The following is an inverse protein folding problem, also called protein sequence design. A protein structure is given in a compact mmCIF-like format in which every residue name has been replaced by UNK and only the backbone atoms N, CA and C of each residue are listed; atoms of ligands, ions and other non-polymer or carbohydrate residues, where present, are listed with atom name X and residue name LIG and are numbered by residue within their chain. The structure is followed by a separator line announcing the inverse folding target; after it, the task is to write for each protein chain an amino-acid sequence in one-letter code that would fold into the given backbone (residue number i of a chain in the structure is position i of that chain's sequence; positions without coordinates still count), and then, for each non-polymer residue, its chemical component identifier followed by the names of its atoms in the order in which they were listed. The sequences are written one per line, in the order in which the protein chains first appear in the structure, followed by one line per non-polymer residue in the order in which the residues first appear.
data_IF_861452787361
#
_entry.id   IF_861452787361
#
_cell.length_a   1.000
_cell.length_b   1.000
_cell.length_c   1.000
_cell.angle_alpha   90.00
_cell.angle_beta   90.00
_cell.angle_gamma   90.00
#
_symmetry.space_group_name_H-M   'P 1'
#
loop_
_entity.id
_entity.type
_entity.pdbx_description
1 polymer ?
#
# COMPACT_ATOMS: atom_id res chain seq x y z
N UNK A 1 -1.95 -13.52 -1.86
CA UNK A 1 -1.96 -13.04 -0.92
C UNK A 1 -1.46 -13.72 0.59
N UNK A 2 -1.10 -14.65 0.71
CA UNK A 2 -0.47 -15.81 1.52
C UNK A 2 0.98 -14.59 2.64
N UNK A 3 1.72 -14.02 1.46
CA UNK A 3 3.10 -13.50 1.68
C UNK A 3 3.14 -12.31 2.11
N UNK A 4 1.68 -11.82 2.45
CA UNK A 4 1.42 -10.51 3.12
C UNK A 4 0.81 -10.57 4.42
N UNK A 5 0.28 -11.73 4.59
CA UNK A 5 -0.57 -12.19 5.81
C UNK A 5 -0.04 -11.26 7.00
N UNK A 6 1.35 -11.83 6.70
CA UNK A 6 2.65 -11.70 7.99
C UNK A 6 2.65 -10.07 9.02
N UNK A 7 1.73 -9.04 7.68
CA UNK A 7 1.90 -8.29 8.23
C UNK A 7 0.87 -7.90 8.45
N UNK A 8 -0.09 -8.38 8.74
CA UNK A 8 -2.32 -7.65 9.49
C UNK A 8 -1.73 -8.05 10.69
N UNK A 9 -2.19 -6.87 11.14
CA UNK A 9 -2.12 -7.05 13.15
C UNK A 9 -0.87 -5.71 13.12
N UNK A 10 0.09 -5.50 12.65
CA UNK A 10 1.41 -5.04 13.31
C UNK A 10 0.67 -3.33 13.08
N UNK A 11 1.29 -3.05 14.17
CA UNK A 11 1.37 -1.68 14.44
C UNK A 11 2.06 -0.43 13.17
N UNK A 12 1.81 0.52 13.04
CA UNK A 12 2.17 0.87 11.97
C UNK A 12 3.04 2.43 12.35
N UNK A 13 4.47 1.94 11.37
CA UNK A 13 5.44 2.91 11.94
C UNK A 13 4.95 4.23 11.61
N UNK A 14 4.38 5.40 11.99
CA UNK A 14 3.86 6.53 10.90
C UNK A 14 5.22 7.38 10.65
N UNK A 15 6.04 8.11 11.57
CA UNK A 15 7.03 8.40 10.94
C UNK A 15 7.98 7.52 9.47
N UNK A 16 8.06 6.51 9.60
CA UNK A 16 8.34 5.82 8.36
C UNK A 16 7.86 6.12 7.30
N UNK A 17 6.29 5.74 7.41
CA UNK A 17 5.16 6.51 6.12
C UNK A 17 5.74 7.46 5.81
N UNK A 18 6.01 8.31 6.38
CA UNK A 18 6.65 9.70 6.05
C UNK A 18 7.74 9.87 5.39
N UNK A 19 8.70 8.89 5.35
CA UNK A 19 10.04 8.66 4.70
C UNK A 19 9.92 9.02 3.24
N UNK A 20 9.63 9.34 2.67
CA UNK A 20 9.27 9.83 1.25
C UNK A 20 10.60 8.94 0.45
N UNK A 21 11.86 9.48 0.80
CA UNK A 21 13.28 8.67 0.19
C UNK A 21 12.85 7.12 0.40
N UNK A 22 12.50 6.92 1.38
CA UNK A 22 12.70 5.34 1.71
C UNK A 22 11.47 4.39 0.79
N UNK A 23 10.15 4.76 1.01
CA UNK A 23 9.26 4.93 -0.06
C UNK A 23 9.56 4.91 -1.58
N UNK A 24 10.38 5.81 -1.60
CA UNK A 24 10.80 5.94 -3.26
C UNK A 24 11.84 4.95 -3.84
N UNK A 25 13.08 4.25 -3.19
CA UNK A 25 13.63 3.37 -2.82
C UNK A 25 12.71 1.96 -3.77
N UNK A 26 11.69 1.65 -2.50
CA UNK A 26 10.66 0.95 -2.87
C UNK A 26 9.66 0.84 -4.27
N UNK A 27 10.04 2.15 -5.02
CA UNK A 27 9.00 2.14 -6.16
C UNK A 27 7.93 2.74 -5.76
N UNK A 28 7.19 3.39 -4.35
CA UNK A 28 6.08 3.40 -4.07
C UNK A 28 6.20 4.87 -3.33
N UNK A 29 5.29 5.69 -3.74
CA UNK A 29 4.50 7.26 -3.18
C UNK A 29 3.81 7.28 -2.43
N UNK A 30 3.59 7.72 -1.05
CA UNK A 30 2.60 8.37 -0.16
C UNK A 30 1.98 9.46 -1.09
N UNK A 31 0.14 8.57 -0.85
CA UNK A 31 -0.57 9.70 -1.97
C UNK A 31 -1.61 10.68 -0.73
N UNK A 32 -1.86 9.42 0.06
CA UNK A 32 -2.97 9.84 1.16
C UNK A 32 -2.50 9.19 2.44
N UNK A 33 -2.32 10.31 3.44
CA UNK A 33 -1.96 10.19 4.83
C UNK A 33 -2.62 10.97 5.60
N UNK A 34 -3.68 10.63 6.93
CA UNK A 34 -4.04 11.16 7.58
C UNK A 34 -3.27 11.67 8.90
N UNK A 35 -3.31 12.84 9.35
CA UNK A 35 -2.06 13.37 10.11
C UNK A 35 -2.90 14.32 10.88
N UNK A 36 -3.44 14.29 12.13
CA UNK A 36 -2.61 12.38 12.93
C UNK A 36 -4.24 11.51 12.51
N UNK A 37 -3.83 10.60 12.41
CA UNK A 37 -4.84 9.39 11.95
C UNK A 37 -5.77 8.81 13.52
N UNK A 38 -6.80 9.09 13.23
CA UNK A 38 -7.83 8.71 13.76
C UNK A 38 -8.23 7.20 14.13
N UNK A 39 -9.31 6.22 14.79
CA UNK A 39 -9.19 5.27 15.33
C UNK A 39 -9.51 4.05 13.89
N UNK A 40 -9.93 4.94 13.00
CA UNK A 40 -10.36 4.20 11.61
C UNK A 40 -9.39 5.24 10.20
N UNK A 41 -8.94 4.60 9.58
CA UNK A 41 -8.35 5.28 8.59
C UNK A 41 -8.23 4.48 7.44
N UNK A 42 -7.83 4.75 5.97
CA UNK A 42 -7.30 4.57 5.00
C UNK A 42 -6.11 5.35 4.59
N UNK A 43 -4.77 4.63 4.39
CA UNK A 43 -3.65 4.95 3.77
C UNK A 43 -3.51 4.64 2.43
N UNK A 44 -3.35 5.44 1.35
CA UNK A 44 -2.91 5.46 0.15
C UNK A 44 -1.55 5.42 -0.27
N UNK A 45 -1.19 4.82 -0.86
CA UNK A 45 0.19 4.65 -1.99
C UNK A 45 0.03 4.27 -3.20
N UNK A 46 0.65 5.04 -4.14
CA UNK A 46 0.96 4.21 -5.39
C UNK A 46 2.57 3.68 -5.59
N UNK A 47 2.15 2.70 -7.06
CA UNK A 47 3.27 2.32 -7.51
C UNK A 47 3.22 1.94 -8.96
N UNK A 48 4.45 2.31 -9.67
CA UNK A 48 4.11 2.37 -11.00
C UNK A 48 4.19 0.99 -11.60
N UNK A 49 3.20 0.14 -12.21
CA UNK A 49 3.93 -1.65 -12.72
C UNK A 49 2.93 -0.95 -14.76
N UNK A 50 3.89 -1.23 -15.60
CA UNK A 50 3.51 -2.06 -17.08
C UNK A 50 2.79 -0.76 -17.34
N UNK A 51 3.30 0.41 -16.95
CA UNK A 51 2.74 2.20 -17.83
C UNK A 51 1.54 1.98 -17.15
N UNK A 52 1.16 2.20 -15.67
CA UNK A 52 0.31 1.68 -14.89
C UNK A 52 0.13 2.14 -13.55
N UNK A 53 -0.67 3.02 -13.02
CA UNK A 53 -0.48 3.26 -11.40
C UNK A 53 -1.03 1.84 -10.82
N UNK A 54 -0.95 1.22 -10.02
CA UNK A 54 -1.47 0.57 -9.19
C UNK A 54 -1.24 0.98 -7.61
N UNK A 55 -2.61 1.57 -7.26
CA UNK A 55 -2.77 1.59 -5.68
C UNK A 55 -3.14 0.63 -4.77
N UNK A 56 -2.18 1.21 -3.52
CA UNK A 56 -1.97 0.00 -2.54
C UNK A 56 -2.57 0.87 -1.19
N UNK A 57 -3.92 0.52 -1.02
CA UNK A 57 -4.59 1.04 0.35
C UNK A 57 -4.68 0.04 1.03
N UNK A 58 -4.02 1.00 2.26
CA UNK A 58 -4.06 0.36 3.74
C UNK A 58 -5.04 0.54 4.92
N UNK A 59 -6.11 -0.44 5.00
CA UNK A 59 -7.08 0.01 6.35
C UNK A 59 -6.21 0.19 7.30
N UNK A 60 -6.10 0.86 8.28
CA UNK A 60 -5.35 0.73 9.67
C UNK A 60 -6.86 1.06 10.70
N UNK A 61 -6.38 0.51 11.72
CA UNK A 61 -7.53 -0.12 12.63
C UNK A 61 -6.57 0.08 14.22
N UNK A 62 -7.13 1.29 15.37
CA UNK A 62 -5.97 1.98 16.36
C UNK A 62 -4.48 1.79 16.13
N UNK A 63 -4.47 2.41 15.26
CA UNK A 63 -2.65 2.14 14.52
C UNK A 63 -2.03 0.62 13.87
N UNK A 64 -2.84 0.10 13.47
CA UNK A 64 -2.92 -1.14 13.31
C UNK A 64 -3.27 -1.50 11.71
N UNK A 65 -2.30 -2.45 10.71
CA UNK A 65 -2.49 -2.63 9.36
C UNK A 65 -4.05 -3.58 9.74
N UNK A 66 -5.13 -3.39 9.18
CA UNK A 66 -6.07 -4.37 9.13
C UNK A 66 -6.03 -5.13 7.79
N UNK A 67 -6.12 -4.36 6.32
CA UNK A 67 -6.13 -4.93 5.34
C UNK A 67 -5.45 -4.23 4.48
N UNK A 68 -4.95 -4.87 3.19
CA UNK A 68 -4.05 -4.40 1.95
C UNK A 68 -5.38 -4.82 1.35
N UNK A 69 -5.58 -3.19 -0.15
CA UNK A 69 -6.34 -3.76 -1.74
C UNK A 69 -5.33 -3.31 -2.16
N UNK A 70 -4.98 -4.35 -3.51
CA UNK A 70 -4.37 -3.64 -4.78
C UNK A 70 -5.40 -3.31 -6.11
N UNK A 71 -5.39 -1.73 -6.34
CA UNK A 71 -6.71 -1.26 -6.83
C UNK A 71 -6.00 -0.64 -7.71
N UNK A 72 -6.96 -0.32 -9.21
CA UNK A 72 -6.26 0.58 -10.17
C UNK A 72 -7.18 1.54 -10.21
N UNK A 73 -6.85 3.10 -10.29
CA UNK A 73 -7.94 3.87 -10.53
C UNK A 73 -8.58 4.26 -12.29
N UNK A 74 -10.04 3.99 -12.28
CA UNK A 74 -10.37 4.45 -13.42
C UNK A 74 -9.65 5.53 -14.18
N UNK A 75 -9.76 5.53 -15.40
CA UNK A 75 -9.35 6.31 -16.36
C UNK A 75 -9.75 7.69 -16.69
N UNK A 76 -11.42 7.96 -16.42
CA UNK A 76 -12.22 8.50 -16.48
C UNK A 76 -12.07 9.83 -15.18
N UNK A 77 -12.28 8.59 -14.27
CA UNK A 77 -12.15 9.39 -12.78
C UNK A 77 -11.47 8.61 -11.74
N UNK A 78 -10.17 9.36 -11.27
CA UNK A 78 -8.96 8.61 -10.94
C UNK A 78 -9.57 8.08 -9.09
N UNK A 79 -10.16 9.28 -8.84
CA UNK A 79 -11.17 8.96 -6.93
C UNK A 79 -11.73 7.54 -7.20
N UNK A 80 -12.03 6.57 -8.41
CA UNK A 80 -13.34 5.94 -8.14
C UNK A 80 -11.63 4.38 -8.77
N UNK A 81 -11.36 3.62 -7.29
CA UNK A 81 -10.54 3.01 -7.97
C UNK A 81 -11.20 1.22 -8.31
N UNK A 82 -10.57 0.55 -8.36
CA UNK A 82 -10.91 -0.85 -9.02
C UNK A 82 -9.94 -2.11 -8.02
N UNK A 83 -10.32 -3.27 -7.38
CA UNK A 83 -9.67 -4.15 -7.25
C UNK A 83 -8.68 -4.88 -8.42
N UNK A 84 -7.76 -5.10 -8.78
CA UNK A 84 -7.20 -5.77 -9.57
C UNK A 84 -7.88 -6.79 -9.12
N UNK A 85 -7.67 -7.56 -11.15
CA UNK A 85 -8.25 -8.89 -11.25
C UNK A 85 -7.08 -9.81 -10.54
N UNK A 86 -7.12 -11.15 -10.73
CA UNK A 86 -6.34 -12.12 -10.03
C UNK A 86 -5.07 -12.28 -11.14
N UNK A 87 -5.51 -11.98 -12.47
CA UNK A 87 -4.29 -12.39 -13.24
C UNK A 87 -3.23 -10.85 -13.08
N UNK A 88 -4.14 -9.81 -13.06
CA UNK A 88 -3.34 -8.46 -12.84
C UNK A 88 -2.62 -8.47 -11.75
N UNK A 89 -3.25 -9.06 -10.60
CA UNK A 89 -2.44 -8.68 -9.20
C UNK A 89 -1.27 -9.82 -9.02
N UNK A 90 -1.56 -11.23 -9.80
CA UNK A 90 -0.49 -11.96 -9.69
C UNK A 90 0.77 -11.32 -10.70
N UNK A 91 0.24 -10.80 -12.10
CA UNK A 91 1.43 -9.96 -12.44
C UNK A 91 1.92 -9.11 -11.90
N UNK A 92 1.65 -8.05 -10.98
CA UNK A 92 1.82 -7.22 -9.96
C UNK A 92 2.60 -7.82 -8.99
N UNK A 93 2.55 -8.89 -8.45
CA UNK A 93 2.99 -9.15 -7.30
C UNK A 93 4.52 -9.86 -7.68
N UNK A 94 4.02 -10.72 -8.78
CA UNK A 94 5.91 -11.14 -9.26
C UNK A 94 6.61 -10.52 -9.77
N UNK A 95 6.52 -8.62 -10.48
CA UNK A 95 7.38 -7.97 -10.57
C UNK A 95 8.00 -7.08 -9.73
N UNK A 96 6.64 -6.33 -8.47
CA UNK A 96 6.61 -5.47 -7.19
C UNK A 96 6.53 -6.11 -6.01
N UNK A 97 6.45 -7.41 -6.11
CA UNK A 97 6.43 -8.12 -4.82
C UNK A 97 7.17 -7.64 -3.47
N UNK A 98 8.57 -8.13 -3.59
CA UNK A 98 9.69 -8.02 -2.84
C UNK A 98 9.62 -6.92 -2.14
N UNK A 99 9.52 -6.11 -3.60
CA UNK A 99 9.61 -3.96 -2.94
C UNK A 99 8.34 -3.75 -2.09
N UNK A 100 7.14 -4.22 -2.52
CA UNK A 100 5.97 -4.21 -1.97
C UNK A 100 6.31 -4.90 -0.33
N UNK A 101 7.27 -6.06 -0.07
CA UNK A 101 7.24 -6.17 1.46
C UNK A 101 8.42 -5.58 2.03
N UNK A 102 9.24 -4.98 1.62
CA UNK A 102 10.35 -4.34 2.21
C UNK A 102 10.04 -3.16 2.40
N UNK A 103 8.75 -2.40 1.82
CA UNK A 103 7.96 -1.43 2.38
C UNK A 103 6.89 -1.40 3.29
N UNK A 104 6.27 -3.05 3.16
CA UNK A 104 5.36 -3.10 4.68
C UNK A 104 6.43 -3.35 5.81
N UNK A 105 7.93 -3.92 5.74
CA UNK A 105 8.41 -4.26 6.50
C UNK A 105 9.13 -2.77 6.99
N UNK A 106 9.67 -1.85 6.49
CA UNK A 106 9.64 -0.60 6.59
C UNK A 106 8.66 0.02 7.45
N UNK A 107 7.56 0.73 7.07
CA UNK A 107 6.19 1.29 7.90
C UNK A 107 5.58 -0.14 8.65
N UNK A 108 5.66 -1.00 9.20
CA UNK A 108 5.42 -1.94 10.06
C UNK A 108 6.46 -2.29 11.08
N UNK A 109 6.03 -2.68 12.45
CA UNK A 109 6.80 -3.34 13.49
C UNK A 109 6.96 -4.35 13.34
N UNK A 110 8.38 -4.75 13.83
CA UNK A 110 8.59 -6.79 13.73
C UNK A 110 7.36 -7.29 14.19
#
# INVERSE_FOLDING_TARGET
MERFKKYIGREIKLQCVKDSEKLAACGITCRYLPDPPEDFDEFEFACEHGGKTVLILAAVEMGKLKRLLFTVPDAADPEITRPLTEGQLQEFLAAKGEKVSEFLDHITAG
#
